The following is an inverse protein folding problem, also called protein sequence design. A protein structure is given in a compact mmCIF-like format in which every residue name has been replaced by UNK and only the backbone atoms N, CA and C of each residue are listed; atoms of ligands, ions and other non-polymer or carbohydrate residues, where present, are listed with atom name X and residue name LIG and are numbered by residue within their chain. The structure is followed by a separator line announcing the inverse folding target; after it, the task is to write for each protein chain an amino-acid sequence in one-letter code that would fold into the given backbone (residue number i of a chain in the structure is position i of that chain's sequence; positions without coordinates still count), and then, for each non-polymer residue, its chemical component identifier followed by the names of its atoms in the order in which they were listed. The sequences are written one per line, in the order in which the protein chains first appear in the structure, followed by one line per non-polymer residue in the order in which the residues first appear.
data_IF_742984504582
#
_entry.id   IF_742984504582
#
_cell.length_a   1.000
_cell.length_b   1.000
_cell.length_c   1.000
_cell.angle_alpha   90.00
_cell.angle_beta   90.00
_cell.angle_gamma   90.00
#
_symmetry.space_group_name_H-M   'P 1'
#
loop_
_entity.id
_entity.type
_entity.pdbx_description
1 polymer ?
#
# COMPACT_ATOMS: atom_id res chain seq x y z
N UNK A 1 -12.31 12.89 1.41
CA UNK A 1 -13.16 12.28 0.56
C UNK A 1 -14.76 12.07 1.30
N UNK A 2 -16.12 11.76 1.12
CA UNK A 2 -17.10 11.24 2.06
C UNK A 2 -17.69 10.08 0.90
N UNK A 3 -17.83 9.10 1.56
CA UNK A 3 -18.51 7.94 1.14
C UNK A 3 -17.47 6.96 0.37
N UNK A 4 -17.87 5.73 -0.22
CA UNK A 4 -16.93 4.73 -0.94
C UNK A 4 -16.82 5.00 -2.47
N UNK A 5 -15.17 4.98 -2.51
CA UNK A 5 -15.16 5.18 -4.37
C UNK A 5 -14.15 4.42 -4.66
N UNK A 6 -14.17 4.01 -6.13
CA UNK A 6 -12.64 2.95 -6.63
C UNK A 6 -12.49 4.04 -7.78
N UNK A 7 -11.00 3.95 -8.04
CA UNK A 7 -10.14 4.75 -8.99
C UNK A 7 -9.96 3.52 -9.74
N UNK A 8 -10.39 3.18 -11.35
CA UNK A 8 -9.87 2.34 -12.07
C UNK A 8 -8.92 2.56 -13.21
N UNK A 9 -8.21 2.31 -12.89
CA UNK A 9 -6.99 2.39 -14.22
C UNK A 9 -6.77 0.61 -14.92
N UNK A 10 -7.84 0.93 -16.24
CA UNK A 10 -7.55 -0.84 -17.12
C UNK A 10 -7.03 -0.83 -17.89
N UNK A 11 -5.98 -0.18 -18.42
CA UNK A 11 -4.75 -0.23 -19.39
C UNK A 11 -3.95 -1.36 -19.33
N UNK A 12 -3.69 -1.55 -20.32
CA UNK A 12 -2.69 -2.91 -20.60
C UNK A 12 -0.92 -2.72 -20.63
N UNK A 13 -0.74 -1.48 -20.35
CA UNK A 13 0.21 -0.23 -20.38
C UNK A 13 0.89 0.07 -19.16
N UNK A 14 1.70 0.72 -18.73
CA UNK A 14 2.16 1.78 -17.91
C UNK A 14 1.74 2.41 -18.47
N UNK A 15 1.19 3.74 -19.20
CA UNK A 15 0.58 5.06 -19.27
C UNK A 15 -0.54 4.51 -19.04
N UNK A 16 -1.49 3.80 -18.88
CA UNK A 16 -3.02 4.08 -18.96
C UNK A 16 -2.99 3.09 -18.08
N UNK A 17 -2.40 2.11 -17.57
CA UNK A 17 -2.57 0.78 -16.60
C UNK A 17 -2.34 1.40 -15.17
N UNK A 18 -1.61 2.52 -14.76
CA UNK A 18 -0.84 2.55 -13.88
C UNK A 18 -1.92 4.06 -13.36
N UNK A 19 -1.68 4.34 -11.66
CA UNK A 19 -2.73 4.88 -11.09
C UNK A 19 -1.37 5.70 -10.08
N UNK A 20 -1.20 7.19 -10.85
CA UNK A 20 -0.34 7.92 -9.50
C UNK A 20 -0.93 8.70 -8.58
N UNK A 21 -0.16 8.52 -7.14
CA UNK A 21 -0.17 8.99 -5.87
C UNK A 21 0.81 10.10 -6.11
N UNK A 22 0.64 11.00 -5.38
CA UNK A 22 1.32 12.92 -5.68
C UNK A 22 1.75 12.91 -4.53
N UNK A 23 0.39 12.57 -3.64
CA UNK A 23 0.72 13.29 -2.33
C UNK A 23 -0.03 12.26 -1.09
N UNK A 24 -0.46 12.61 -0.02
CA UNK A 24 -1.08 11.57 1.07
C UNK A 24 -2.64 11.80 0.59
N UNK A 25 -3.44 10.87 0.43
CA UNK A 25 -4.63 9.84 0.22
C UNK A 25 -4.79 9.83 1.62
N UNK A 26 -5.85 10.89 2.53
CA UNK A 26 -6.96 10.76 3.52
C UNK A 26 -8.20 10.56 3.53
N UNK A 27 -9.17 9.94 4.09
CA UNK A 27 -10.49 9.79 4.33
C UNK A 27 -10.87 11.34 5.09
N UNK A 28 -11.77 11.76 4.68
CA UNK A 28 -12.48 13.01 5.65
C UNK A 28 -12.12 12.48 7.50
N UNK A 29 -12.85 11.64 7.42
CA UNK A 29 -13.19 10.73 8.75
C UNK A 29 -11.98 10.13 8.50
N UNK A 30 -10.96 9.88 9.14
CA UNK A 30 -10.35 8.79 9.93
C UNK A 30 -11.24 7.77 10.47
N UNK A 31 -11.25 6.47 10.24
CA UNK A 31 -11.78 5.44 10.60
C UNK A 31 -11.14 4.87 11.97
N UNK A 32 -9.29 5.15 12.30
CA UNK A 32 -9.34 4.62 13.48
C UNK A 32 -9.33 5.61 14.53
N UNK A 33 -9.63 7.00 14.30
CA UNK A 33 -10.03 7.99 15.05
C UNK A 33 -11.58 7.72 15.40
N UNK A 34 -12.57 7.54 14.44
CA UNK A 34 -13.90 7.32 14.01
C UNK A 34 -14.33 6.56 13.70
N UNK A 35 -14.84 5.55 14.80
CA UNK A 35 -15.30 3.96 13.59
C UNK A 35 -16.66 3.99 12.70
N UNK A 36 -17.57 5.34 13.06
CA UNK A 36 -18.48 5.50 12.29
C UNK A 36 -18.03 6.12 11.17
N UNK A 37 -16.67 6.20 10.48
CA UNK A 37 -16.58 6.46 9.25
C UNK A 37 -16.77 5.71 7.95
N UNK A 38 -17.90 6.01 7.32
CA UNK A 38 -17.88 5.46 5.77
C UNK A 38 -17.24 5.38 4.80
N UNK A 39 -16.15 6.24 4.69
CA UNK A 39 -15.61 6.90 3.57
C UNK A 39 -14.13 5.22 3.49
N UNK A 40 -14.34 5.01 2.27
CA UNK A 40 -13.25 4.10 2.12
C UNK A 40 -12.86 4.27 0.84
N UNK A 41 -11.82 4.08 0.35
CA UNK A 41 -11.22 3.68 -1.46
C UNK A 41 -10.68 2.86 -2.01
N UNK A 42 -10.88 1.94 -2.85
CA UNK A 42 -10.57 1.46 -4.09
C UNK A 42 -9.23 1.64 -4.92
N UNK A 43 -8.35 1.49 -5.17
CA UNK A 43 -7.51 1.75 -6.30
C UNK A 43 -7.29 0.74 -6.87
N UNK A 44 -7.68 0.90 -8.46
CA UNK A 44 -7.68 -0.50 -8.92
C UNK A 44 -6.54 -0.30 -10.48
N UNK A 45 -5.83 -1.17 -10.87
CA UNK A 45 -4.54 -0.38 -11.56
C UNK A 45 -4.51 -2.07 -12.75
N UNK A 46 -4.37 -1.83 -13.64
CA UNK A 46 -4.08 -3.04 -14.78
C UNK A 46 -2.27 -2.80 -14.63
N UNK A 47 -1.93 -2.47 -13.89
CA UNK A 47 -0.40 -2.62 -14.02
C UNK A 47 0.05 -2.16 -12.53
N UNK A 48 0.04 -1.01 -12.07
CA UNK A 48 0.71 -0.58 -10.82
C UNK A 48 0.09 0.74 -10.15
N UNK A 49 -0.26 0.83 -8.99
CA UNK A 49 -0.53 2.20 -7.98
C UNK A 49 1.31 2.56 -7.79
N UNK A 50 1.45 3.74 -8.33
CA UNK A 50 2.66 4.14 -8.20
C UNK A 50 3.03 5.20 -7.46
N UNK A 51 3.64 5.31 -6.43
CA UNK A 51 3.83 6.84 -5.58
C UNK A 51 4.62 7.36 -6.52
N UNK A 52 4.89 8.79 -6.89
CA UNK A 52 5.93 9.39 -7.54
C UNK A 52 6.51 10.26 -6.72
N UNK A 53 8.04 10.33 -7.13
CA UNK A 53 9.44 11.13 -6.74
C UNK A 53 9.29 12.45 -5.98
N UNK A 54 9.26 12.90 -4.81
CA UNK A 54 9.71 14.38 -4.35
C UNK A 54 10.17 14.18 -3.43
N UNK A 55 11.79 14.52 -3.54
CA UNK A 55 12.57 14.93 -2.73
C UNK A 55 12.36 15.59 -1.36
N UNK A 56 11.53 16.87 -1.47
CA UNK A 56 10.93 17.16 -0.09
C UNK A 56 9.77 16.52 0.57
N UNK A 57 9.49 15.45 0.11
CA UNK A 57 8.23 14.52 0.83
C UNK A 57 9.36 13.49 2.01
N UNK A 58 8.68 14.42 3.49
CA UNK A 58 8.69 13.57 4.59
C UNK A 58 8.03 12.22 4.55
N UNK A 59 7.30 11.54 5.73
CA UNK A 59 6.34 10.91 5.68
C UNK A 59 5.08 11.11 4.46
N UNK A 60 4.21 9.75 4.43
CA UNK A 60 3.48 9.76 3.59
C UNK A 60 1.91 8.74 4.24
N UNK A 61 0.83 9.51 4.05
CA UNK A 61 -0.35 8.88 4.69
C UNK A 61 -0.99 8.11 3.37
N UNK A 62 -1.29 6.93 3.20
CA UNK A 62 -2.53 6.32 2.01
C UNK A 62 -3.31 5.77 2.77
N UNK A 63 -4.50 5.90 2.88
CA UNK A 63 -5.93 5.46 2.97
C UNK A 63 -6.45 5.11 2.55
N UNK A 64 -6.68 3.57 1.50
CA UNK A 64 -7.08 3.17 0.53
C UNK A 64 -6.55 1.73 0.43
N UNK A 65 -7.32 0.82 -0.42
CA UNK A 65 -7.11 -0.98 -0.93
C UNK A 65 -6.86 -0.72 -1.85
N UNK A 66 -5.23 -1.29 -2.06
CA UNK A 66 -4.84 -1.72 -3.86
C UNK A 66 -4.99 -2.92 -3.87
N UNK A 67 -5.11 -2.87 -5.04
CA UNK A 67 -5.47 -4.13 -6.61
C UNK A 67 -4.39 -3.73 -7.76
N UNK A 68 -3.96 -4.39 -7.76
CA UNK A 68 -2.95 -4.09 -9.49
C UNK A 68 -2.71 -5.63 -10.19
N UNK A 69 -3.06 -5.59 -11.48
CA UNK A 69 -2.75 -7.08 -12.09
C UNK A 69 -1.10 -7.52 -12.48
N UNK A 70 -0.68 -6.58 -11.69
CA UNK A 70 1.41 -6.93 -11.76
C UNK A 70 1.43 -6.06 -10.82
N UNK A 71 2.31 -5.38 -10.47
CA UNK A 71 3.10 -4.61 -9.78
C UNK A 71 2.40 -4.07 -8.64
N UNK A 72 1.82 -4.54 -7.45
CA UNK A 72 1.46 -4.12 -6.27
C UNK A 72 1.20 -2.35 -6.22
N UNK A 73 2.13 -1.75 -5.20
CA UNK A 73 2.92 -0.63 -5.14
C UNK A 73 3.83 -0.51 -4.93
N UNK A 74 4.45 0.93 -5.97
CA UNK A 74 5.55 0.80 -6.47
C UNK A 74 5.85 2.61 -6.42
N UNK A 75 6.85 2.65 -5.30
CA UNK A 75 7.86 4.07 -5.36
C UNK A 75 8.79 4.07 -5.87
N UNK A 76 8.26 5.24 -6.74
CA UNK A 76 9.18 5.59 -7.87
C UNK A 76 10.64 5.93 -7.52
N UNK A 77 11.60 5.39 -8.00
CA UNK A 77 13.08 5.96 -7.73
C UNK A 77 13.49 5.90 -5.96
N UNK A 78 12.86 4.79 -5.53
CA UNK A 78 13.08 4.63 -3.94
C UNK A 78 14.43 4.92 -3.63
N UNK A 79 15.49 4.28 -3.93
CA UNK A 79 16.95 4.31 -4.29
C UNK A 79 17.66 5.59 -4.08
N UNK A 80 17.19 6.94 -4.64
CA UNK A 80 17.21 8.26 -4.55
C UNK A 80 16.72 9.29 -4.14
N UNK A 81 15.64 8.48 -2.89
CA UNK A 81 15.01 9.46 -1.95
C UNK A 81 16.83 9.73 -0.57
N UNK A 82 17.06 10.76 -0.73
CA UNK A 82 17.78 10.73 -0.06
C UNK A 82 17.88 11.05 1.76
N UNK A 83 16.21 10.59 2.10
CA UNK A 83 16.34 10.36 3.60
C UNK A 83 15.19 9.04 3.56
N UNK A 84 15.32 8.37 4.95
CA UNK A 84 14.40 7.50 5.19
C UNK A 84 13.13 7.68 5.55
N UNK A 85 12.40 7.62 5.17
CA UNK A 85 10.69 8.15 5.66
C UNK A 85 9.69 6.60 5.60
N UNK A 86 8.71 6.95 6.02
CA UNK A 86 7.40 6.05 6.60
C UNK A 86 6.14 6.31 5.40
N UNK A 87 5.93 4.77 4.96
CA UNK A 87 4.64 5.11 4.36
C UNK A 87 3.54 4.66 5.28
N UNK A 88 2.72 4.82 5.33
CA UNK A 88 1.45 4.24 6.35
C UNK A 88 0.30 4.09 5.36
N UNK A 89 0.57 2.98 5.72
CA UNK A 89 -0.79 2.57 4.59
C UNK A 89 -1.91 2.04 5.71
N UNK A 90 -3.21 2.53 5.78
CA UNK A 90 -4.64 2.32 6.58
C UNK A 90 -5.28 1.29 5.34
N UNK A 91 -5.02 0.09 5.06
CA UNK A 91 -6.53 -1.10 3.76
C UNK A 91 -5.07 -2.21 3.43
N UNK A 92 -4.91 -2.39 2.24
CA UNK A 92 -4.41 -3.34 1.79
C UNK A 92 -3.64 -3.32 0.65
N UNK A 93 -2.96 -4.31 -0.12
CA UNK A 93 -2.18 -4.20 -1.18
C UNK A 93 -2.29 -5.94 -1.76
N UNK A 94 -3.44 -5.67 -2.96
CA UNK A 94 -2.85 -7.12 -3.66
C UNK A 94 -2.71 -6.98 -4.73
N UNK A 95 -1.40 -7.52 -5.00
CA UNK A 95 -0.34 -7.50 -6.27
C UNK A 95 0.27 -9.15 -6.79
N UNK A 96 0.43 -9.23 -8.22
CA UNK A 96 1.26 -10.43 -8.95
C UNK A 96 2.80 -9.96 -7.92
N UNK A 97 3.06 -9.18 -7.58
CA UNK A 97 4.79 -8.95 -7.69
C UNK A 97 4.77 -7.67 -6.07
N UNK A 98 5.74 -8.08 -5.64
CA UNK A 98 5.93 -6.37 -4.78
C UNK A 98 7.48 -6.59 -4.67
N UNK A 99 7.37 -5.07 -5.01
CA UNK A 99 8.24 -4.34 -5.18
C UNK A 99 9.20 -3.60 -3.67
N UNK A 100 10.31 -3.50 -3.84
CA UNK A 100 10.88 -2.45 -2.56
C UNK A 100 10.49 -1.12 -2.64
N UNK A 101 10.15 -1.22 -1.51
CA UNK A 101 9.93 0.20 -1.24
C UNK A 101 10.90 1.45 -0.30
N UNK A 102 12.28 0.79 -0.02
CA UNK A 102 13.13 1.17 0.90
C UNK A 102 14.76 0.72 0.25
N UNK A 103 15.21 1.27 0.58
CA UNK A 103 17.26 0.37 1.48
C UNK A 103 17.30 0.48 2.33
N UNK A 104 17.90 -0.54 2.73
CA UNK A 104 18.47 -0.53 4.56
C UNK A 104 20.01 -0.82 4.40
N UNK A 105 19.91 -0.31 5.39
CA UNK A 105 21.70 -0.25 5.95
C UNK A 105 21.87 -0.91 7.28
N UNK A 106 22.84 -1.82 6.98
CA UNK A 106 22.76 -2.39 9.01
C UNK A 106 24.04 -1.22 9.41
N UNK A 107 23.35 -0.94 10.62
CA UNK A 107 24.11 -0.11 11.85
C UNK A 107 25.45 -0.49 12.79
N UNK A 108 25.49 -1.77 12.80
CA UNK A 108 25.82 -2.50 13.40
C UNK A 108 25.35 -3.24 14.44
N UNK A 109 24.08 -2.91 14.63
CA UNK A 109 23.08 -3.50 15.68
C UNK A 109 21.56 -4.18 14.52
N UNK A 110 21.42 -3.20 13.54
CA UNK A 110 19.85 -3.70 13.38
C UNK A 110 19.65 -2.88 11.81
N UNK A 111 19.19 -3.52 11.04
CA UNK A 111 18.89 -2.63 9.77
C UNK A 111 18.27 -1.87 9.60
N UNK A 112 18.67 -0.43 9.42
CA UNK A 112 17.91 0.73 9.67
C UNK A 112 17.52 1.62 7.83
N UNK A 113 16.54 1.83 7.55
CA UNK A 113 16.16 2.40 6.24
C UNK A 113 17.07 3.28 6.20
N UNK A 114 17.43 3.78 4.78
CA UNK A 114 18.38 4.23 4.51
C UNK A 114 18.24 5.23 3.00
N UNK A 115 17.17 5.18 2.29
CA UNK A 115 16.32 5.80 1.76
C UNK A 115 15.30 5.33 1.51
N UNK A 116 14.04 6.00 0.55
CA UNK A 116 13.07 5.47 0.00
C UNK A 116 11.71 5.65 1.39
N UNK A 117 10.89 4.72 1.32
CA UNK A 117 9.68 4.36 2.26
C UNK A 117 9.63 3.23 3.42
N UNK A 118 10.31 2.97 4.75
CA UNK A 118 9.82 2.28 5.31
C UNK A 118 8.24 1.91 5.43
N UNK A 119 7.88 0.83 5.48
CA UNK A 119 6.15 0.14 5.25
C UNK A 119 5.82 -0.04 6.21
N UNK A 120 4.46 0.88 6.49
CA UNK A 120 3.95 0.64 8.12
C UNK A 120 2.57 0.19 7.45
N UNK A 121 1.84 -0.83 7.57
CA UNK A 121 0.69 -1.31 7.46
C UNK A 121 -0.32 -1.70 8.64
N UNK A 122 -1.33 -1.20 8.39
CA UNK A 122 -2.35 -1.15 9.21
C UNK A 122 -3.61 -1.73 8.40
N UNK A 123 -4.18 -2.43 8.87
CA UNK A 123 -5.01 -3.44 7.93
C UNK A 123 -6.64 -2.95 8.58
N UNK A 124 -7.39 -2.24 7.46
CA UNK A 124 -8.73 -1.46 7.91
C UNK A 124 -9.95 -2.53 7.50
N UNK A 125 -10.19 -3.27 9.31
CA UNK A 125 -11.12 -4.29 9.12
C UNK A 125 -12.52 -3.84 8.50
N UNK A 126 -12.77 -2.49 8.04
CA UNK A 126 -14.02 -2.57 7.59
C UNK A 126 -14.46 -3.45 6.19
N UNK A 127 -13.02 -4.10 5.47
CA UNK A 127 -13.07 -4.42 4.42
C UNK A 127 -13.49 -5.84 4.45
N UNK A 128 -13.89 -6.54 5.95
CA UNK A 128 -14.25 -7.59 6.50
C UNK A 128 -15.59 -8.11 5.92
N UNK A 129 -16.28 -6.71 5.84
CA UNK A 129 -17.51 -6.63 5.94
C UNK A 129 -18.06 -5.54 3.84
N UNK A 130 -16.85 -4.78 4.21
CA UNK A 130 -17.97 -3.76 3.03
C UNK A 130 -16.78 -3.32 2.10
N UNK A 131 -16.77 -3.31 0.93
CA UNK A 131 -15.56 -3.08 -0.02
C UNK A 131 -16.17 -1.98 -1.14
N UNK A 132 -15.24 -1.30 -1.39
CA UNK A 132 -15.40 -0.02 -2.22
C UNK A 132 -15.63 -0.88 -3.93
N UNK A 133 -16.90 0.32 -4.10
CA UNK A 133 -17.48 -0.02 -5.30
C UNK A 133 -16.79 -0.50 -6.22
N UNK A 134 -16.67 -1.86 -7.17
CA UNK A 134 -15.97 -2.16 -8.14
C UNK A 134 -14.83 -2.75 -8.00
N UNK A 135 -14.63 -2.53 -6.56
CA UNK A 135 -13.07 -3.49 -6.37
C UNK A 135 -13.11 -4.42 -6.15
N UNK A 136 -11.75 -5.45 -6.31
CA UNK A 136 -12.36 -7.07 -6.73
C UNK A 136 -12.28 -7.68 -5.30
N UNK A 137 -13.53 -8.08 -5.29
CA UNK A 137 -13.50 -8.84 -3.86
C UNK A 137 -14.49 -10.43 -4.24
N UNK A 138 -13.57 -11.70 -3.27
CA UNK A 138 -14.23 -13.03 -3.46
C UNK A 138 -15.31 -12.68 -3.03
N UNK A 139 -16.55 -13.20 -3.39
CA UNK A 139 -17.62 -13.12 -2.74
C UNK A 139 -17.41 -14.45 -1.62
N UNK A 140 -16.41 -15.16 -1.92
CA UNK A 140 -16.22 -16.33 -1.24
C UNK A 140 -14.61 -16.59 -0.94
N UNK A 141 -13.99 -16.52 0.24
CA UNK A 141 -12.62 -16.73 0.73
C UNK A 141 -13.22 -18.27 1.53
N UNK A 142 -12.93 -19.05 1.55
CA UNK A 142 -12.64 -20.00 2.54
C UNK A 142 -11.41 -20.07 2.51
N UNK A 143 -10.66 -19.85 3.64
CA UNK A 143 -9.09 -20.22 4.35
C UNK A 143 -9.15 -21.70 4.66
N UNK A 144 -8.83 -21.93 3.31
CA UNK A 144 -8.24 -23.58 3.84
C UNK A 144 -6.90 -24.30 4.77
N UNK A 145 -6.47 -22.84 4.42
CA UNK A 145 -4.81 -23.56 5.27
C UNK A 145 -4.27 -22.33 5.37
N UNK A 146 -3.81 -22.12 6.84
CA UNK A 146 -2.92 -20.91 6.96
C UNK A 146 -1.19 -21.34 7.26
N UNK A 147 -0.11 -21.08 6.71
CA UNK A 147 1.05 -21.68 7.12
C UNK A 147 2.06 -21.03 7.14
N UNK A 148 2.34 -20.41 8.45
CA UNK A 148 3.51 -19.26 8.76
C UNK A 148 5.05 -19.87 9.44
N UNK A 149 6.13 -19.22 8.53
CA UNK A 149 7.22 -20.09 8.32
C UNK A 149 7.46 -18.87 9.38
N UNK A 150 8.18 -19.40 11.03
CA UNK A 150 8.92 -18.64 11.38
C UNK A 150 10.36 -19.33 11.08
N UNK A 151 11.24 -18.58 10.57
CA UNK A 151 13.11 -18.69 11.00
C UNK A 151 13.36 -18.10 11.71
N UNK A 152 13.73 -19.40 12.73
CA UNK A 152 14.79 -18.92 13.82
C UNK A 152 15.58 -18.91 13.14
N UNK A 153 16.45 -17.20 12.88
CA UNK A 153 18.01 -17.39 12.97
C UNK A 153 18.83 -17.68 14.44
N UNK A 154 19.44 -18.74 13.67
CA UNK A 154 20.42 -19.63 14.81
C UNK A 154 22.00 -18.41 14.62
N UNK A 155 22.41 -17.52 15.67
CA UNK A 155 23.94 -17.08 15.03
C UNK A 155 24.48 -17.87 15.99
N UNK A 156 25.26 -18.53 15.36
CA UNK A 156 26.74 -19.39 16.17
C UNK A 156 27.46 -18.51 16.21
#
# INVERSE_FOLDING_TARGET
MNGQLSIVAVGKDKKFGTIHITGDVKYKIDPIIDSISADMLGLVAGEMVQLGFDKSRGDIDIQASIYSQKDGLVIEKHKDYPVASYMNLLGGIIGKDVKATAKYKWDGKNYIGSNGYSYVNTFDDRFYNVAPPFFPNTKFFIIVSWLEYRYNVVYS
#
